data_IF_531857527190
#
_entry.id   IF_531857527190
#
_cell.length_a   1.000
_cell.length_b   1.000
_cell.length_c   1.000
_cell.angle_alpha   90.00
_cell.angle_beta   90.00
_cell.angle_gamma   90.00
#
_symmetry.space_group_name_H-M   'P 1'
#
loop_
_entity.id
_entity.type
_entity.pdbx_description
1 polymer ?
#
# COMPACT_ATOMS: atom_id res chain seq x y z
N UNK A 1 21.17 15.76 -18.36
CA UNK A 1 20.28 14.59 -19.18
C UNK A 1 20.42 13.57 -17.58
N UNK A 2 19.77 12.96 -16.78
CA UNK A 2 19.20 12.65 -15.58
C UNK A 2 19.64 11.08 -16.05
N UNK A 3 20.44 10.49 -15.93
CA UNK A 3 20.57 8.76 -16.15
C UNK A 3 19.95 7.93 -15.72
N UNK A 4 19.22 7.58 -16.20
CA UNK A 4 17.61 6.17 -15.49
C UNK A 4 18.76 4.98 -15.29
N UNK A 5 18.49 4.94 -13.56
CA UNK A 5 18.82 3.32 -13.30
C UNK A 5 18.90 2.41 -14.15
N UNK A 6 19.56 1.65 -13.95
CA UNK A 6 19.67 0.04 -14.51
C UNK A 6 18.71 -1.03 -13.75
N UNK A 7 18.02 -2.13 -14.53
CA UNK A 7 17.65 -2.88 -13.83
C UNK A 7 18.46 -3.31 -12.27
N UNK A 8 19.55 -3.97 -12.73
CA UNK A 8 20.30 -4.54 -11.22
C UNK A 8 20.46 -3.31 -10.09
N UNK A 9 20.59 -1.84 -10.62
CA UNK A 9 20.57 -1.04 -9.69
C UNK A 9 19.48 -0.60 -9.27
N UNK A 10 17.98 -1.31 -9.68
CA UNK A 10 16.59 -1.06 -9.18
C UNK A 10 16.57 -2.43 -7.95
N UNK A 11 16.83 -3.51 -8.59
CA UNK A 11 16.81 -4.50 -7.73
C UNK A 11 17.40 -4.39 -7.05
N UNK A 12 19.00 -3.95 -6.33
CA UNK A 12 19.63 -3.38 -5.01
C UNK A 12 19.15 -2.91 -3.92
N UNK A 13 18.71 -1.17 -5.22
CA UNK A 13 17.80 -0.19 -4.27
C UNK A 13 16.40 -1.48 -3.63
N UNK A 14 15.60 -1.97 -4.36
CA UNK A 14 14.35 -2.48 -3.84
C UNK A 14 15.55 -3.66 -2.20
N UNK A 15 16.08 -4.65 -2.51
CA UNK A 15 16.79 -5.13 -1.41
C UNK A 15 17.00 -4.67 -0.12
N UNK A 16 17.63 -3.23 -0.46
CA UNK A 16 18.27 -2.21 0.79
C UNK A 16 16.84 -1.75 1.29
N UNK A 17 15.88 -1.18 0.06
CA UNK A 17 14.70 -0.52 0.65
C UNK A 17 13.99 -1.69 1.90
N UNK A 18 13.74 -3.02 1.19
CA UNK A 18 12.94 -3.95 2.48
C UNK A 18 14.03 -4.15 3.55
N UNK A 19 15.22 -3.91 3.50
CA UNK A 19 16.22 -4.31 4.73
C UNK A 19 15.69 -2.94 5.73
N UNK A 20 15.65 -1.57 5.02
CA UNK A 20 15.28 -0.62 6.03
C UNK A 20 13.95 -0.89 6.57
N UNK A 21 12.69 -1.13 5.85
CA UNK A 21 11.33 -1.31 6.28
C UNK A 21 10.93 -2.78 7.21
N UNK A 22 12.21 -3.22 7.24
CA UNK A 22 12.29 -4.84 8.39
C UNK A 22 13.03 -3.68 9.50
N UNK A 23 13.95 -2.86 9.39
CA UNK A 23 14.50 -1.77 10.38
C UNK A 23 13.33 -0.92 11.04
N UNK A 24 12.93 -0.53 10.25
CA UNK A 24 11.51 0.50 10.89
C UNK A 24 10.47 -0.70 11.32
N UNK A 25 10.40 -1.47 11.28
CA UNK A 25 9.34 -2.32 11.61
C UNK A 25 9.50 -2.93 13.53
N UNK A 26 10.69 -2.59 14.00
CA UNK A 26 11.37 -2.47 14.90
C UNK A 26 10.56 -2.20 15.81
N UNK A 27 10.32 -1.83 17.19
CA UNK A 27 9.54 -1.12 18.37
C UNK A 27 10.62 -0.04 18.60
N UNK A 28 11.83 -0.10 19.16
CA UNK A 28 12.82 0.30 19.39
C UNK A 28 13.61 1.39 18.42
N UNK A 29 12.73 1.30 16.94
CA UNK A 29 13.06 2.28 15.99
C UNK A 29 11.68 3.44 15.76
N UNK A 30 11.10 2.89 14.40
CA UNK A 30 9.81 4.12 14.38
C UNK A 30 8.98 3.07 14.88
N UNK A 31 8.91 1.28 14.60
CA UNK A 31 8.13 0.81 15.18
C UNK A 31 6.85 0.39 14.06
N UNK A 32 5.38 0.09 14.43
CA UNK A 32 4.51 0.10 14.14
C UNK A 32 3.37 0.74 15.23
N UNK A 33 2.82 2.10 15.05
CA UNK A 33 2.54 2.92 15.81
C UNK A 33 0.68 2.43 16.05
N UNK A 34 -0.02 2.23 15.39
CA UNK A 34 -0.88 1.73 15.14
C UNK A 34 -1.34 0.77 14.30
N UNK A 35 -2.10 -0.25 14.50
CA UNK A 35 -2.78 -0.67 13.23
C UNK A 35 -3.55 -0.95 11.88
N UNK A 36 -3.53 0.41 12.24
CA UNK A 36 -3.38 0.75 10.59
C UNK A 36 -2.24 1.34 9.79
N UNK A 37 -0.94 0.96 10.18
CA UNK A 37 0.18 1.22 9.95
C UNK A 37 0.54 -0.12 9.23
N UNK A 38 0.14 -1.39 10.09
CA UNK A 38 0.33 -2.55 9.83
C UNK A 38 -0.62 -2.67 8.45
N UNK A 39 -1.95 -2.87 8.43
CA UNK A 39 -2.51 -2.37 7.40
C UNK A 39 -2.13 -2.16 5.94
N UNK A 40 -1.28 -0.78 5.81
CA UNK A 40 -1.01 -0.12 5.02
C UNK A 40 0.35 -0.93 4.52
N UNK A 41 1.32 -1.23 5.71
CA UNK A 41 2.83 -1.55 5.23
C UNK A 41 1.89 -3.25 4.39
N UNK A 42 1.47 -3.79 4.94
CA UNK A 42 1.20 -5.15 4.09
C UNK A 42 0.62 -4.81 2.83
N UNK A 43 -0.73 -4.27 2.40
CA UNK A 43 -1.29 -3.67 1.21
C UNK A 43 0.14 -3.14 -0.01
N UNK A 44 1.44 -2.56 0.66
CA UNK A 44 2.24 -2.45 -0.28
C UNK A 44 3.31 -2.91 -0.36
N UNK A 45 3.60 -4.22 0.71
CA UNK A 45 4.17 -5.53 0.00
C UNK A 45 3.35 -6.09 -0.60
N UNK A 46 1.97 -6.17 -0.34
CA UNK A 46 0.96 -7.02 -2.04
C UNK A 46 1.56 -6.58 -3.23
N UNK A 47 1.36 -5.31 -3.05
CA UNK A 47 1.82 -4.55 -4.32
C UNK A 47 2.99 -5.19 -5.22
N UNK A 48 4.10 -5.42 -4.32
CA UNK A 48 5.43 -5.57 -4.63
C UNK A 48 4.95 -6.93 -5.14
N UNK A 49 4.85 -7.78 -4.40
CA UNK A 49 4.54 -9.21 -4.71
C UNK A 49 3.77 -9.53 -5.90
N UNK A 50 2.92 -9.28 -6.00
CA UNK A 50 1.78 -8.49 -7.38
C UNK A 50 2.96 -8.48 -8.79
N UNK A 51 3.72 -7.78 -8.47
CA UNK A 51 4.98 -6.91 -9.56
C UNK A 51 5.99 -8.16 -10.12
N UNK A 52 6.62 -8.66 -9.09
CA UNK A 52 7.34 -9.97 -9.22
C UNK A 52 7.55 -10.64 -10.17
N UNK A 53 6.45 -11.31 -10.38
CA UNK A 53 6.11 -12.02 -11.78
C UNK A 53 6.66 -11.44 -13.13
N UNK A 54 6.16 -9.90 -13.25
CA UNK A 54 6.63 -9.42 -14.61
C UNK A 54 7.97 -9.31 -14.72
N UNK A 55 8.88 -8.72 -14.10
CA UNK A 55 9.94 -8.97 -13.71
C UNK A 55 11.17 -10.11 -14.24
N UNK A 56 10.77 -11.17 -12.93
CA UNK A 56 11.01 -12.60 -14.03
C UNK A 56 10.74 -12.88 -15.06
N UNK A 57 9.47 -12.80 -15.44
CA UNK A 57 9.19 -12.76 -17.13
C UNK A 57 10.06 -12.22 -18.22
N UNK A 58 10.08 -11.10 -17.80
CA UNK A 58 10.96 -10.09 -18.19
C UNK A 58 12.63 -10.65 -18.94
N UNK A 59 13.13 -11.10 -17.28
CA UNK A 59 14.50 -11.40 -17.47
C UNK A 59 14.82 -12.81 -18.15
N UNK A 60 13.71 -13.99 -18.03
CA UNK A 60 13.82 -15.00 -19.00
C UNK A 60 13.48 -14.90 -20.01
N UNK A 61 12.83 -13.80 -20.96
CA UNK A 61 12.60 -13.36 -22.30
C UNK A 61 13.64 -12.67 -22.86
N UNK A 62 14.68 -12.41 -21.71
CA UNK A 62 15.65 -11.83 -22.24
C UNK A 62 16.94 -13.12 -22.69
N UNK A 63 16.80 -13.49 -21.78
CA UNK A 63 18.15 -15.21 -22.41
C UNK A 63 17.39 -15.65 -23.25
N UNK A 64 16.03 -16.18 -23.71
CA UNK A 64 15.36 -16.48 -24.54
C UNK A 64 15.78 -15.93 -25.69
N UNK A 65 15.72 -14.98 -26.22
CA UNK A 65 15.95 -14.37 -27.42
C UNK A 65 17.59 -14.18 -27.60
N UNK A 66 18.14 -14.00 -26.54
CA UNK A 66 19.86 -14.13 -27.12
C UNK A 66 20.37 -15.80 -27.17
N UNK A 67 19.59 -16.81 -26.54
CA UNK A 67 19.53 -18.07 -27.09
C UNK A 67 19.44 -18.38 -28.76
N UNK A 68 18.22 -18.02 -28.63
CA UNK A 68 17.41 -17.77 -30.35
C UNK A 68 18.41 -17.78 -31.23
N UNK A 69 19.54 -15.88 -30.97
CA UNK A 69 19.78 -15.44 -31.60
C UNK A 69 21.51 -16.15 -31.58
N UNK A 70 21.37 -16.98 -31.09
CA UNK A 70 23.11 -18.16 -30.72
C UNK A 70 24.35 -17.05 -30.28
N UNK A 71 23.64 -16.29 -29.53
CA UNK A 71 25.04 -15.48 -28.84
C UNK A 71 25.02 -15.60 -27.18
N UNK A 72 24.44 -17.26 -26.89
CA UNK A 72 24.66 -17.28 -25.58
C UNK A 72 26.10 -17.90 -25.73
N UNK A 73 26.99 -18.53 -24.86
CA UNK A 73 27.78 -19.87 -24.69
C UNK A 73 27.60 -20.17 -23.20
N UNK A 74 28.09 -21.49 -22.87
CA UNK A 74 28.44 -22.18 -21.84
C UNK A 74 30.15 -22.33 -21.60
N UNK A 75 30.68 -22.13 -20.93
CA UNK A 75 31.99 -22.12 -20.37
C UNK A 75 32.48 -23.92 -20.50
N UNK A 76 31.30 -25.10 -20.07
CA UNK A 76 31.21 -26.22 -19.97
C UNK A 76 30.83 -26.90 -21.09
N UNK A 77 30.81 -26.18 -22.91
CA UNK A 77 30.20 -26.71 -23.85
C UNK A 77 28.73 -26.70 -24.12
N UNK A 78 28.35 -27.21 -25.32
CA UNK A 78 27.00 -26.72 -25.72
C UNK A 78 25.63 -27.21 -24.89
N UNK A 79 26.08 -28.92 -24.79
CA UNK A 79 24.55 -29.29 -23.91
C UNK A 79 24.45 -28.53 -22.54
N UNK A 80 25.60 -28.65 -21.63
CA UNK A 80 25.43 -27.59 -20.54
C UNK A 80 24.75 -26.49 -20.62
N UNK A 81 24.76 -25.63 -21.65
CA UNK A 81 23.53 -24.13 -21.75
C UNK A 81 22.43 -24.88 -22.13
N UNK A 82 22.01 -25.82 -23.00
CA UNK A 82 20.56 -25.97 -23.13
C UNK A 82 20.28 -26.91 -21.34
N UNK A 83 20.98 -27.34 -21.01
CA UNK A 83 20.24 -27.65 -19.71
C UNK A 83 20.43 -26.30 -18.26
N UNK A 84 21.19 -25.45 -18.03
CA UNK A 84 21.31 -24.36 -17.85
C UNK A 84 20.17 -23.45 -18.16
N UNK A 85 19.59 -23.07 -19.57
CA UNK A 85 18.55 -22.11 -19.70
C UNK A 85 17.20 -23.15 -19.28
N UNK A 86 17.12 -24.33 -19.53
CA UNK A 86 16.27 -24.88 -19.22
C UNK A 86 15.84 -24.79 -17.75
N UNK A 87 16.88 -24.75 -16.81
CA UNK A 87 16.64 -24.63 -15.18
C UNK A 87 16.60 -23.81 -15.21
N UNK A 88 17.31 -22.33 -15.51
CA UNK A 88 16.91 -20.95 -15.28
C UNK A 88 15.18 -20.86 -15.70
N UNK A 89 14.72 -21.03 -16.72
CA UNK A 89 13.54 -21.09 -16.72
C UNK A 89 12.09 -21.69 -16.11
N UNK A 90 12.70 -23.46 -15.26
CA UNK A 90 11.90 -23.67 -14.37
C UNK A 90 12.04 -23.23 -12.98
N UNK A 91 13.50 -22.66 -12.60
CA UNK A 91 13.91 -21.97 -11.62
C UNK A 91 12.62 -20.55 -11.63
N UNK A 92 12.48 -20.01 -12.46
CA UNK A 92 12.17 -18.56 -12.42
C UNK A 92 10.09 -18.90 -12.71
N UNK A 93 9.69 -19.54 -13.23
CA UNK A 93 8.26 -20.02 -13.25
C UNK A 93 8.14 -20.37 -11.85
N UNK A 94 8.82 -21.55 -10.96
CA UNK A 94 8.41 -21.68 -9.92
C UNK A 94 8.58 -20.16 -8.99
N UNK A 95 9.61 -19.78 -9.22
CA UNK A 95 9.40 -18.14 -8.32
C UNK A 95 8.24 -17.05 -8.52
N UNK A 96 8.19 -17.05 -9.76
CA UNK A 96 6.16 -16.76 -10.82
C UNK A 96 5.39 -17.00 -9.30
N UNK A 97 5.29 -18.27 -9.26
CA UNK A 97 4.26 -19.11 -9.06
C UNK A 97 4.23 -18.60 -7.38
N UNK A 98 5.40 -18.20 -6.39
CA UNK A 98 5.35 -18.33 -5.27
C UNK A 98 5.81 -16.58 -5.00
N UNK A 99 5.63 -15.94 -6.26
CA UNK A 99 5.30 -14.80 -6.00
C UNK A 99 3.69 -14.34 -6.03
N UNK A 100 2.55 -15.02 -6.97
CA UNK A 100 1.48 -15.27 -6.83
C UNK A 100 0.91 -15.58 -5.83
N UNK A 101 1.54 -16.83 -5.13
CA UNK A 101 1.28 -17.14 -3.68
C UNK A 101 1.37 -16.14 -2.70
N UNK A 102 2.35 -15.63 -2.17
CA UNK A 102 2.92 -14.40 -1.52
C UNK A 102 1.78 -12.97 -1.80
N UNK A 103 1.73 -13.02 -2.85
CA UNK A 103 0.39 -11.92 -3.29
C UNK A 103 -0.50 -11.89 -2.71
N UNK A 104 -1.48 -13.50 -2.68
CA UNK A 104 -2.47 -14.25 -2.15
C UNK A 104 -2.63 -14.10 -0.85
N UNK A 105 -1.71 -14.90 -0.27
CA UNK A 105 -1.25 -14.15 1.35
C UNK A 105 -1.13 -13.30 2.13
N UNK A 106 -0.85 -12.08 1.41
CA UNK A 106 -0.58 -10.87 1.86
C UNK A 106 -1.67 -10.38 1.63
N UNK A 107 -3.00 -9.94 0.67
CA UNK A 107 -4.06 -9.80 0.60
C UNK A 107 -4.85 -10.44 2.04
N UNK A 108 -5.04 -11.72 2.23
CA UNK A 108 -5.77 -12.25 3.21
C UNK A 108 -5.17 -11.52 4.19
N UNK A 109 -3.83 -11.47 4.56
CA UNK A 109 -3.40 -10.66 5.87
C UNK A 109 -3.95 -9.06 6.06
N UNK A 110 -3.87 -8.36 4.81
CA UNK A 110 -4.29 -7.19 4.62
C UNK A 110 -5.77 -7.46 4.74
N UNK A 111 -6.90 -7.86 4.42
CA UNK A 111 -8.05 -8.15 4.64
C UNK A 111 -8.33 -8.44 6.29
N UNK A 112 -7.36 -9.43 6.63
CA UNK A 112 -7.42 -10.20 8.02
C UNK A 112 -6.98 -8.39 9.29
N UNK A 113 -6.42 -7.32 8.76
CA UNK A 113 -6.28 -6.55 9.32
C UNK A 113 -7.33 -5.19 9.35
N UNK A 114 -8.14 -5.52 8.31
CA UNK A 114 -8.93 -4.21 7.98
C UNK A 114 -10.04 -3.96 9.12
N UNK A 115 -10.38 -5.14 10.20
CA UNK A 115 -11.53 -4.44 11.53
C UNK A 115 -10.32 -3.93 12.49
N UNK A 116 -9.43 -4.53 12.60
CA UNK A 116 -8.33 -3.80 13.67
C UNK A 116 -8.38 -2.64 14.37
N UNK A 117 -8.54 -2.31 15.33
CA UNK A 117 -8.39 -1.25 15.72
C UNK A 117 -7.71 -1.36 17.25
N UNK A 118 -6.99 0.15 17.77
CA UNK A 118 -6.35 0.18 18.92
C UNK A 118 -7.54 0.37 20.09
N UNK A 119 -7.62 -0.13 21.22
CA UNK A 119 -8.26 0.63 21.77
C UNK A 119 -7.62 1.77 23.25
N UNK A 120 -7.75 3.01 23.72
CA UNK A 120 -6.99 3.69 24.78
C UNK A 120 -5.64 4.11 24.40
N UNK A 121 -5.98 4.71 22.92
CA UNK A 121 -5.07 5.48 22.20
C UNK A 121 -5.68 6.88 22.04
N UNK A 122 -6.75 6.91 22.75
CA UNK A 122 -7.49 8.38 23.09
C UNK A 122 -8.23 8.78 21.46
N UNK A 123 -8.28 7.92 20.19
CA UNK A 123 -9.05 7.95 19.15
C UNK A 123 -10.36 7.38 19.60
N UNK A 124 -10.85 6.69 20.66
CA UNK A 124 -11.81 6.64 21.41
C UNK A 124 -12.10 8.22 22.13
N UNK A 125 -12.57 8.88 21.31
CA UNK A 125 -13.31 10.32 21.85
C UNK A 125 -13.78 11.24 20.58
N UNK A 126 -15.04 10.60 19.75
CA UNK A 126 -16.31 11.12 19.73
C UNK A 126 -17.12 10.05 18.80
N UNK A 127 -17.82 9.26 18.85
CA UNK A 127 -18.68 8.93 17.88
C UNK A 127 -19.09 9.66 16.97
N UNK A 128 -19.15 9.61 15.35
CA UNK A 128 -19.35 10.74 14.43
C UNK A 128 -21.21 10.77 15.14
N UNK A 129 -21.32 11.01 15.90
CA UNK A 129 -23.00 12.34 16.01
C UNK A 129 -22.70 12.73 14.72
N UNK A 130 -23.84 12.07 14.16
CA UNK A 130 -25.04 12.73 13.01
C UNK A 130 -25.25 14.20 13.70
N UNK A 131 -24.50 15.04 13.27
CA UNK A 131 -24.61 16.50 13.74
C UNK A 131 -26.26 17.20 13.83
N UNK A 132 -26.91 16.40 14.60
CA UNK A 132 -28.64 16.60 14.08
C UNK A 132 -28.98 17.12 15.65
N UNK A 133 -28.15 17.35 16.71
CA UNK A 133 -28.31 17.30 17.82
C UNK A 133 -27.60 18.20 18.96
N UNK A 134 -27.53 19.55 18.56
CA UNK A 134 -26.48 20.54 19.34
C UNK A 134 -27.47 20.74 20.34
N UNK A 135 -27.86 20.13 21.94
CA UNK A 135 -28.16 20.62 22.75
C UNK A 135 -28.49 22.41 22.87
N UNK A 136 -27.73 23.06 22.63
CA UNK A 136 -27.78 24.56 22.91
C UNK A 136 -28.97 24.89 21.61
N UNK A 137 -28.83 24.07 20.50
CA UNK A 137 -30.14 24.85 19.48
C UNK A 137 -31.50 24.06 20.25
N UNK A 138 -31.46 23.07 20.70
CA UNK A 138 -32.98 22.67 21.37
C UNK A 138 -33.18 23.16 22.25
N UNK A 139 -32.45 23.68 23.08
CA UNK A 139 -32.54 24.93 24.54
C UNK A 139 -33.10 26.06 23.54
N UNK A 140 -32.98 26.76 22.64
CA UNK A 140 -33.79 28.19 22.13
C UNK A 140 -35.19 28.16 21.44
N UNK A 141 -35.81 26.68 21.09
CA UNK A 141 -37.09 26.98 21.42
C UNK A 141 -37.92 28.00 22.16
N UNK A 142 -37.33 28.05 23.36
CA UNK A 142 -38.08 29.09 24.58
C UNK A 142 -37.22 30.30 24.52
N UNK A 143 -36.48 30.50 23.98
CA UNK A 143 -35.67 31.69 24.74
C UNK A 143 -35.23 32.88 22.94
N UNK A 144 -35.58 32.29 22.11
CA UNK A 144 -35.35 33.48 21.00
C UNK A 144 -34.16 33.87 20.66
N UNK A 145 -33.12 33.75 21.15
CA UNK A 145 -31.59 34.35 20.84
C UNK A 145 -31.01 32.74 19.70
N UNK A 146 -30.43 33.49 18.67
CA UNK A 146 -29.84 32.77 17.88
C UNK A 146 -28.35 32.64 17.74
N UNK A 147 -28.19 31.34 17.96
CA UNK A 147 -26.47 31.76 18.02
C UNK A 147 -25.81 31.08 17.02
N UNK A 148 -24.65 31.33 16.61
CA UNK A 148 -23.76 31.28 15.47
C UNK A 148 -23.33 30.61 14.90
N UNK A 149 -23.35 29.32 15.42
CA UNK A 149 -22.72 27.99 15.18
C UNK A 149 -24.08 26.78 14.95
N UNK A 150 -25.50 27.21 15.30
CA UNK A 150 -26.64 26.46 15.06
C UNK A 150 -27.32 27.31 13.30
N UNK A 151 -26.60 27.97 12.53
CA UNK A 151 -27.62 28.59 11.51
C UNK A 151 -26.84 27.53 10.14
N UNK A 152 -26.10 26.16 10.71
CA UNK A 152 -26.03 25.73 9.05
C UNK A 152 -25.34 25.89 8.10
N UNK A 153 -24.36 27.13 8.18
CA UNK A 153 -24.21 28.33 7.27
C UNK A 153 -23.11 27.28 6.11
N UNK A 154 -23.97 27.11 4.59
CA UNK A 154 -22.67 26.66 3.63
C UNK A 154 -21.84 27.76 3.26
N UNK A 155 -20.86 27.13 2.75
CA UNK A 155 -19.64 27.94 2.21
C UNK A 155 -19.58 29.22 1.32
N UNK A 156 -20.95 28.85 0.47
CA UNK A 156 -21.86 30.33 -0.44
C UNK A 156 -22.39 31.57 0.44
N UNK A 157 -22.41 31.11 1.72
CA UNK A 157 -23.04 32.28 2.51
C UNK A 157 -24.74 31.74 2.58
N UNK A 158 -25.38 30.51 2.12
CA UNK A 158 -26.97 29.88 2.54
C UNK A 158 -26.86 29.72 3.80
N UNK A 159 -28.48 29.79 4.54
CA UNK A 159 -28.31 29.14 5.79
C UNK A 159 -29.87 28.05 5.03
N UNK A 160 -29.52 26.86 6.14
CA UNK A 160 -30.70 26.28 5.82
C UNK A 160 -31.78 26.76 6.89
N UNK A 161 -31.75 27.59 7.79
CA UNK A 161 -32.69 28.63 8.81
C UNK A 161 -32.64 29.26 7.92
N UNK A 162 -34.18 29.47 7.83
CA UNK A 162 -34.87 31.17 7.15
C UNK A 162 -34.83 32.30 8.31
N UNK A 163 -34.49 32.08 9.46
CA UNK A 163 -34.60 32.77 10.32
C UNK A 163 -32.94 33.44 10.66
N UNK A 164 -31.88 32.68 9.97
CA UNK A 164 -30.33 32.93 9.77
C UNK A 164 -30.15 33.40 9.04
N UNK A 165 -28.99 34.68 9.29
CA UNK A 165 -28.00 35.71 8.59
C UNK A 165 -26.83 35.15 8.33
N UNK A 166 -26.61 34.15 7.44
CA UNK A 166 -24.80 33.83 6.67
C UNK A 166 -23.90 34.86 6.38
N UNK A 167 -23.31 35.40 7.08
CA UNK A 167 -22.65 36.90 6.11
C UNK A 167 -21.22 36.37 5.19
#
# INVERSE_FOLDING_TARGET
>A
MTTHPTPVELADRAAETVRDLNYATLPWASGLAFPGDAYSTVGNLSMLAMRLPQALRQITGFIDRQHEQGVLYSDQGTDSLETRIAMLRSATDAAVIAADGLYAALEQAHGALSPIGAQGYGLDDEPYEEADDCPTCEAEQDSGEVYPHCCGCGADGSSERPDCTCG
#
